data_IF_789228185902
#
_entry.id   IF_789228185902
#
_cell.length_a   1.000
_cell.length_b   1.000
_cell.length_c   1.000
_cell.angle_alpha   90.00
_cell.angle_beta   90.00
_cell.angle_gamma   90.00
#
_symmetry.space_group_name_H-M   'P 1'
#
loop_
_entity.id
_entity.type
_entity.pdbx_description
1 polymer ?
#
# COMPACT_ATOMS: atom_id res chain seq x y z
N UNK A 1 14.48 15.84 -35.25
CA UNK A 1 13.16 14.60 -35.46
C UNK A 1 12.67 13.56 -33.63
N UNK A 2 11.31 14.07 -33.52
CA UNK A 2 10.80 13.95 -31.89
C UNK A 2 10.95 12.50 -32.10
N UNK A 3 11.10 11.67 -30.92
CA UNK A 3 10.85 10.63 -31.09
C UNK A 3 9.26 9.88 -30.68
N UNK A 4 9.27 8.92 -31.48
CA UNK A 4 7.73 8.13 -31.82
C UNK A 4 6.94 7.73 -30.19
N UNK A 5 7.88 8.08 -29.25
CA UNK A 5 7.60 7.97 -27.99
C UNK A 5 6.93 9.27 -27.58
N UNK A 6 7.12 10.35 -27.66
CA UNK A 6 6.66 11.52 -27.66
C UNK A 6 5.50 11.81 -28.33
N UNK A 7 5.42 11.45 -29.70
CA UNK A 7 4.44 11.34 -30.63
C UNK A 7 3.11 10.85 -29.76
N UNK A 8 3.50 9.42 -29.18
CA UNK A 8 2.59 8.76 -29.06
C UNK A 8 1.72 9.36 -27.50
N UNK A 9 2.57 9.37 -26.81
CA UNK A 9 1.82 10.28 -25.77
C UNK A 9 1.71 11.26 -25.50
N UNK A 10 1.80 12.12 -26.57
CA UNK A 10 1.38 13.47 -26.46
C UNK A 10 -0.20 13.67 -27.44
N UNK A 11 -0.26 12.68 -27.97
CA UNK A 11 -1.59 12.33 -28.97
C UNK A 11 -2.65 11.67 -27.48
N UNK A 12 -2.13 10.73 -26.47
CA UNK A 12 -3.01 9.99 -25.47
C UNK A 12 -3.22 11.33 -24.62
N UNK A 13 -2.22 12.07 -24.23
CA UNK A 13 -2.51 12.95 -23.20
C UNK A 13 -3.43 14.22 -23.64
N UNK A 14 -3.56 14.03 -25.21
CA UNK A 14 -4.46 15.63 -26.18
C UNK A 14 -6.16 14.58 -26.15
N UNK A 15 -6.28 13.70 -25.99
CA UNK A 15 -7.67 12.82 -25.95
C UNK A 15 -7.84 12.35 -24.50
N UNK A 16 -7.34 12.67 -24.09
CA UNK A 16 -7.55 12.08 -22.19
C UNK A 16 -8.42 14.02 -21.78
N UNK A 17 -9.75 13.76 -21.59
CA UNK A 17 -10.52 15.37 -21.03
C UNK A 17 -10.67 15.03 -19.51
N UNK A 18 -9.72 14.08 -18.86
CA UNK A 18 -9.33 14.41 -17.50
C UNK A 18 -7.91 14.72 -16.68
N UNK A 19 -8.73 16.15 -16.21
CA UNK A 19 -7.98 16.82 -15.75
C UNK A 19 -7.39 15.28 -14.51
N UNK A 20 -6.17 14.99 -14.67
CA UNK A 20 -5.64 13.97 -13.41
C UNK A 20 -4.92 14.82 -12.53
N UNK A 21 -5.83 15.37 -11.20
CA UNK A 21 -5.20 15.62 -10.31
C UNK A 21 -5.00 14.39 -9.38
N UNK A 22 -3.65 14.65 -9.12
CA UNK A 22 -3.53 13.53 -7.81
C UNK A 22 -3.94 13.89 -6.33
N UNK A 23 -4.28 13.14 -5.61
CA UNK A 23 -4.70 13.49 -4.37
C UNK A 23 -3.11 13.72 -3.53
N UNK A 24 -3.00 14.90 -2.28
CA UNK A 24 -1.93 14.78 -1.53
C UNK A 24 -1.41 13.40 -1.25
N UNK A 25 -2.23 12.55 -0.88
CA UNK A 25 -1.68 11.07 -0.59
C UNK A 25 -1.21 10.31 -1.62
N UNK A 26 -1.63 10.57 -2.88
CA UNK A 26 -0.95 9.99 -4.12
C UNK A 26 0.69 10.48 -4.17
N UNK A 27 0.09 11.61 -4.23
CA UNK A 27 1.67 12.93 -4.54
C UNK A 27 2.61 12.20 -3.70
N UNK A 28 2.03 12.20 -2.02
CA UNK A 28 3.01 11.69 -1.23
C UNK A 28 3.88 10.29 -1.57
N UNK A 29 3.05 9.14 -2.12
CA UNK A 29 3.44 8.19 -2.15
C UNK A 29 4.22 8.01 -3.43
N UNK A 30 3.72 8.70 -4.88
CA UNK A 30 4.53 8.62 -5.70
C UNK A 30 6.26 9.37 -5.41
N UNK A 31 6.27 10.47 -4.50
CA UNK A 31 7.52 10.57 -3.80
C UNK A 31 8.47 9.88 -2.95
N UNK A 32 7.54 9.02 -2.23
CA UNK A 32 8.60 7.89 -1.86
C UNK A 32 9.17 6.89 -1.99
N UNK A 33 8.24 6.42 -3.02
CA UNK A 33 8.72 5.32 -4.58
C UNK A 33 9.87 6.16 -4.62
N UNK A 34 10.34 7.26 -5.49
CA UNK A 34 11.02 7.94 -6.00
C UNK A 34 12.86 7.77 -5.42
N UNK A 35 12.57 7.45 -3.93
CA UNK A 35 14.10 7.31 -3.41
C UNK A 35 14.62 5.88 -3.28
N UNK A 36 16.04 6.31 -3.64
CA UNK A 36 16.87 5.00 -3.72
C UNK A 36 16.12 3.88 -3.02
N UNK A 37 16.04 2.79 -3.28
CA UNK A 37 16.27 1.73 -2.38
C UNK A 37 14.67 1.56 -2.05
N UNK A 38 13.25 2.43 -2.13
CA UNK A 38 12.39 2.85 -1.66
C UNK A 38 11.50 1.07 -1.53
N UNK A 39 11.89 0.44 -3.06
CA UNK A 39 11.33 -1.31 -3.38
C UNK A 39 12.14 -2.22 -3.20
N UNK A 40 13.09 -2.12 -2.87
CA UNK A 40 14.27 -3.34 -2.54
C UNK A 40 13.18 -4.12 -1.64
N UNK A 41 12.31 -4.06 -0.81
CA UNK A 41 12.09 -5.10 0.44
C UNK A 41 10.82 -5.59 -0.39
N UNK A 42 10.57 -5.61 -2.13
CA UNK A 42 9.91 -6.66 -2.55
C UNK A 42 11.04 -7.47 -2.72
N UNK A 43 12.39 -7.29 -3.33
CA UNK A 43 13.41 -8.40 -3.53
C UNK A 43 13.74 -8.90 -2.65
N UNK A 44 13.91 -8.67 -1.45
CA UNK A 44 14.19 -9.22 -0.51
C UNK A 44 14.21 -11.01 0.04
N UNK A 45 14.67 -12.04 0.21
CA UNK A 45 14.30 -13.04 0.29
C UNK A 45 13.86 -12.94 2.43
N UNK A 46 12.91 -12.80 2.53
CA UNK A 46 13.03 -12.57 4.47
C UNK A 46 13.56 -13.78 4.91
N UNK A 47 14.72 -14.10 6.08
CA UNK A 47 15.30 -14.69 6.72
C UNK A 47 14.71 -14.86 7.91
N UNK A 48 14.18 -16.15 8.32
CA UNK A 48 13.68 -16.60 9.40
C UNK A 48 14.47 -16.21 10.68
N UNK A 49 15.77 -16.61 10.97
CA UNK A 49 16.55 -17.01 11.87
C UNK A 49 17.00 -15.71 12.27
N UNK A 50 16.70 -14.04 11.92
CA UNK A 50 16.93 -12.70 11.93
C UNK A 50 15.43 -11.87 12.15
N UNK A 51 14.56 -12.91 12.42
CA UNK A 51 13.48 -12.17 12.40
C UNK A 51 12.62 -10.85 10.94
N UNK A 52 13.57 -11.24 9.98
CA UNK A 52 13.10 -10.73 8.78
C UNK A 52 11.53 -10.74 7.98
N UNK A 53 11.28 -11.43 8.71
CA UNK A 53 9.73 -12.38 8.28
C UNK A 53 8.42 -12.15 8.57
N UNK A 54 7.63 -11.64 7.57
CA UNK A 54 6.26 -10.97 8.08
C UNK A 54 5.10 -11.61 8.22
N UNK A 55 4.36 -11.79 8.72
CA UNK A 55 2.63 -12.61 8.41
C UNK A 55 2.31 -11.99 7.25
N UNK A 56 1.88 -12.83 6.41
CA UNK A 56 1.26 -12.34 5.35
C UNK A 56 0.24 -11.63 5.16
N UNK A 57 -0.62 -11.08 6.39
CA UNK A 57 -1.31 -10.22 6.45
C UNK A 57 -0.94 -8.52 6.82
N UNK A 58 0.00 -8.79 7.66
CA UNK A 58 0.85 -7.50 7.40
C UNK A 58 1.58 -7.19 6.22
N UNK A 59 2.05 -8.14 5.58
CA UNK A 59 2.99 -7.97 4.40
C UNK A 59 2.26 -7.33 3.23
N UNK A 60 0.80 -7.63 3.24
CA UNK A 60 0.02 -7.50 2.48
C UNK A 60 -0.76 -5.88 2.68
N UNK A 61 -0.80 -5.91 3.99
CA UNK A 61 -1.35 -4.14 4.98
C UNK A 61 -0.15 -3.15 4.36
N UNK A 62 1.54 -3.84 4.44
CA UNK A 62 2.63 -2.80 3.90
C UNK A 62 2.21 -2.32 2.84
N UNK A 63 2.09 -3.59 1.71
CA UNK A 63 2.26 -3.54 0.39
C UNK A 63 1.10 -2.63 0.10
N UNK A 64 0.04 -3.03 0.31
CA UNK A 64 -1.56 -2.17 -0.26
C UNK A 64 -0.80 -0.24 0.02
N UNK A 65 -0.48 0.05 1.16
CA UNK A 65 -0.10 1.25 1.93
C UNK A 65 1.39 1.68 1.23
N UNK A 66 2.05 1.02 0.67
CA UNK A 66 3.14 1.60 -0.09
C UNK A 66 2.90 1.88 -1.20
N UNK A 67 2.67 1.04 -2.24
CA UNK A 67 1.83 0.65 -3.82
C UNK A 67 0.67 1.63 -3.98
N UNK A 68 0.26 1.92 -3.21
CA UNK A 68 -1.52 2.74 -2.51
C UNK A 68 -2.79 1.80 -3.93
N UNK A 69 -2.24 0.47 -3.57
CA UNK A 69 -3.30 -0.58 -4.06
C UNK A 69 -3.89 -1.38 -3.26
N UNK A 70 -5.38 -1.12 -3.47
CA UNK A 70 -5.90 -1.96 -2.77
C UNK A 70 -6.17 -3.34 -2.70
N UNK A 71 -5.24 -3.93 -2.05
CA UNK A 71 -5.28 -5.52 -2.31
C UNK A 71 -6.36 -6.07 -1.29
N UNK A 72 -6.82 -5.40 -0.52
CA UNK A 72 -8.49 -6.57 0.78
C UNK A 72 -9.28 -6.17 -0.26
N UNK A 73 -10.23 -6.93 0.09
CA UNK A 73 -11.90 -6.36 0.06
C UNK A 73 -12.53 -5.65 0.82
N UNK A 74 -12.87 -4.37 0.78
CA UNK A 74 -13.16 -3.72 1.47
C UNK A 74 -14.35 -3.84 2.37
N UNK A 75 -14.89 -5.03 1.91
CA UNK A 75 -16.41 -5.53 2.81
C UNK A 75 -16.37 -6.46 3.76
N UNK A 76 -14.85 -6.94 4.35
CA UNK A 76 -14.88 -7.96 4.80
C UNK A 76 -14.38 -7.19 6.57
N UNK A 77 -14.95 -7.88 7.48
CA UNK A 77 -14.65 -7.30 9.19
C UNK A 77 -13.09 -7.79 9.72
N UNK A 78 -12.54 -6.95 10.22
CA UNK A 78 -11.26 -7.14 10.56
C UNK A 78 -11.04 -8.21 12.16
N UNK A 79 -10.76 -9.31 11.75
CA UNK A 79 -11.31 -10.81 12.56
C UNK A 79 -9.87 -10.53 13.98
N UNK A 80 -9.33 -9.17 14.22
CA UNK A 80 -9.11 -8.93 15.32
C UNK A 80 -9.53 -7.70 16.26
N UNK A 81 -10.28 -7.07 15.65
CA UNK A 81 -11.35 -6.26 16.18
C UNK A 81 -13.23 -6.10 15.92
N UNK A 82 -13.41 -6.95 14.91
CA UNK A 82 -14.60 -7.73 14.59
C UNK A 82 -15.29 -6.01 14.09
N UNK A 83 -14.64 -4.97 13.89
CA UNK A 83 -14.85 -3.69 13.38
C UNK A 83 -15.06 -4.06 11.56
N UNK A 84 -15.93 -3.37 11.03
CA UNK A 84 -16.05 -2.88 9.61
C UNK A 84 -15.19 -1.26 9.76
N UNK A 85 -14.40 -0.92 8.59
CA UNK A 85 -13.92 0.08 8.50
C UNK A 85 -13.97 0.40 7.03
N UNK A 86 -15.34 1.39 7.22
CA UNK A 86 -15.21 2.32 5.82
C UNK A 86 -14.34 3.14 5.45
N UNK A 87 -13.29 2.63 4.28
CA UNK A 87 -12.04 3.36 4.36
C UNK A 87 -10.92 3.03 4.14
N UNK A 88 -11.17 1.88 5.14
CA UNK A 88 -9.63 0.77 5.02
C UNK A 88 -9.45 0.26 4.00
N UNK A 89 -8.99 0.77 2.76
CA UNK A 89 -9.09 0.09 1.65
C UNK A 89 -7.11 -0.35 1.56
N UNK A 90 -6.76 0.34 2.13
CA UNK A 90 -4.98 0.07 2.11
C UNK A 90 -3.94 -0.28 3.18
N UNK A 91 -5.41 -0.91 4.24
CA UNK A 91 -5.01 -1.77 5.81
C UNK A 91 -3.82 -0.60 7.03
N UNK A 92 -4.65 0.49 6.62
CA UNK A 92 -4.02 1.45 7.24
C UNK A 92 -3.99 0.89 9.05
N UNK A 93 -5.00 1.23 9.10
CA UNK A 93 -5.64 0.12 10.07
C UNK A 93 -5.15 -0.95 10.86
N UNK A 94 -4.61 -1.64 10.03
CA UNK A 94 -3.77 -2.66 10.28
C UNK A 94 -2.96 -2.58 11.21
N UNK A 95 -2.31 -1.49 11.36
CA UNK A 95 -1.01 -1.17 12.34
C UNK A 95 -1.24 -0.65 13.36
N UNK A 96 -2.70 -0.03 13.50
CA UNK A 96 -3.22 0.04 14.59
C UNK A 96 -3.58 -0.99 15.45
N UNK A 97 -4.09 -1.79 14.93
CA UNK A 97 -5.14 -2.96 15.43
C UNK A 97 -4.12 -4.02 16.90
N UNK A 98 -3.04 -3.97 16.31
CA UNK A 98 -2.05 -4.93 16.42
C UNK A 98 -1.88 -4.65 18.16
N UNK A 99 -2.34 -3.27 18.86
CA UNK A 99 -2.40 -3.27 20.50
C UNK A 99 -3.37 -3.59 21.17
N UNK A 100 -4.42 -4.42 20.53
CA UNK A 100 -5.72 -4.24 21.45
C UNK A 100 -5.83 -5.74 21.58
N UNK A 101 -4.73 -6.79 21.44
CA UNK A 101 -5.23 -8.31 22.28
C UNK A 101 -5.12 -8.11 23.39
N UNK A 102 -5.79 -8.19 24.27
CA UNK A 102 -6.05 -8.09 25.53
C UNK A 102 -5.07 -8.79 26.54
N UNK A 103 -4.73 -8.00 27.45
CA UNK A 103 -3.84 -8.48 28.67
C UNK A 103 -5.15 -9.37 29.43
N UNK A 104 -4.44 -10.64 29.49
CA UNK A 104 -5.71 -11.71 30.15
C UNK A 104 -4.99 -12.34 30.73
N UNK A 105 -3.94 -12.02 31.69
CA UNK A 105 -3.28 -12.61 32.90
C UNK A 105 -4.12 -13.47 33.40
N UNK A 106 -3.35 -14.74 33.61
CA UNK A 106 -4.41 -16.08 34.65
C UNK A 106 -3.54 -15.51 35.62
N UNK A 107 -4.40 -15.75 36.76
CA UNK A 107 -3.99 -15.85 38.32
C UNK A 107 -3.74 -17.68 38.52
#
# INVERSE_FOLDING_TARGET
MKKLEDIYFAKVVASSDSVFSLTTQQVALWKSQQSEHSSEWLRVVPIVGLGQTMNGRTYRSVLSYRLGVPLFLVSRPYSACSRVFDGDVFGDHVVSCVGIVNETTPR
#
